data_IF_532267138186
#
_entry.id   IF_532267138186
#
_cell.length_a   1.000
_cell.length_b   1.000
_cell.length_c   1.000
_cell.angle_alpha   90.00
_cell.angle_beta   90.00
_cell.angle_gamma   90.00
#
_symmetry.space_group_name_H-M   'P 1'
#
loop_
_entity.id
_entity.type
_entity.pdbx_description
1 polymer ?
#
# COMPACT_ATOMS: atom_id res chain seq x y z
N UNK A 1 -55.59 19.10 46.39
CA UNK A 1 -55.75 19.26 45.07
C UNK A 1 -55.26 18.27 44.38
N UNK A 2 -56.48 17.89 44.06
CA UNK A 2 -56.78 16.28 43.61
C UNK A 2 -56.43 16.07 42.17
N UNK A 3 -56.30 15.18 41.32
CA UNK A 3 -56.39 13.82 41.17
C UNK A 3 -57.11 13.09 39.96
N UNK A 4 -56.67 12.15 39.20
CA UNK A 4 -57.53 11.29 38.59
C UNK A 4 -57.80 11.29 37.52
N UNK A 5 -57.41 10.00 36.61
CA UNK A 5 -57.36 9.26 35.87
C UNK A 5 -58.91 9.48 34.35
N UNK A 6 -58.68 8.53 33.82
CA UNK A 6 -59.72 8.10 33.15
C UNK A 6 -60.74 8.97 31.97
N UNK A 7 -61.19 8.57 30.51
CA UNK A 7 -61.78 6.96 30.25
C UNK A 7 -61.72 7.36 28.85
N UNK A 8 -62.04 6.45 27.84
CA UNK A 8 -62.26 6.14 26.69
C UNK A 8 -63.76 6.65 26.18
N UNK A 9 -63.78 6.34 24.79
CA UNK A 9 -65.13 6.08 24.40
C UNK A 9 -65.36 6.73 22.82
N UNK A 10 -64.57 5.98 21.96
CA UNK A 10 -66.14 5.12 21.01
C UNK A 10 -65.79 6.49 19.64
N UNK A 11 -66.26 5.23 18.39
CA UNK A 11 -66.65 4.95 17.09
C UNK A 11 -66.74 6.13 16.01
N UNK A 12 -66.67 6.12 14.78
CA UNK A 12 -67.14 6.03 13.63
C UNK A 12 -66.73 5.21 12.68
N UNK A 13 -67.59 4.37 12.04
CA UNK A 13 -66.97 3.40 10.55
C UNK A 13 -66.62 4.42 9.14
N UNK A 14 -65.50 4.07 8.77
CA UNK A 14 -65.80 4.23 7.42
C UNK A 14 -65.38 2.91 6.67
N UNK A 15 -66.23 1.88 5.80
CA UNK A 15 -66.03 1.10 4.99
C UNK A 15 -65.45 1.56 3.95
N UNK A 16 -63.96 0.82 3.35
CA UNK A 16 -63.74 1.17 1.79
C UNK A 16 -63.06 -0.24 1.54
N UNK A 17 -63.62 -0.77 1.23
CA UNK A 17 -63.32 -2.13 0.42
C UNK A 17 -62.51 -1.70 -0.82
N UNK A 18 -60.85 -1.93 -0.47
CA UNK A 18 -59.82 -1.95 -1.12
C UNK A 18 -59.11 -3.43 -1.03
N UNK A 19 -59.48 -4.32 -2.20
CA UNK A 19 -58.94 -5.45 -2.19
C UNK A 19 -56.92 -4.84 -2.14
N UNK A 20 -56.59 -5.32 -1.44
CA UNK A 20 -54.77 -5.60 -1.46
C UNK A 20 -54.55 -6.66 -1.54
N UNK A 21 -54.10 -6.72 -2.86
CA UNK A 21 -53.40 -7.88 -3.86
C UNK A 21 -52.42 -8.01 -2.65
N UNK A 22 -51.55 -8.39 -2.06
CA UNK A 22 -50.09 -9.07 -1.99
C UNK A 22 -49.57 -9.87 -2.77
N UNK A 23 -48.39 -8.79 -3.32
CA UNK A 23 -47.23 -8.94 -3.69
C UNK A 23 -46.43 -9.72 -2.75
N UNK A 24 -46.30 -10.92 -2.50
CA UNK A 24 -45.84 -11.79 -1.74
C UNK A 24 -44.09 -11.59 -3.02
N UNK A 25 -43.05 -10.98 -2.57
CA UNK A 25 -41.91 -10.57 -3.39
C UNK A 25 -41.11 -12.09 -2.32
N UNK A 26 -41.55 -13.13 -3.15
CA UNK A 26 -40.06 -14.48 -2.93
C UNK A 26 -38.96 -14.17 -3.58
N UNK A 27 -38.55 -13.35 -2.59
CA UNK A 27 -36.72 -13.49 -2.83
C UNK A 27 -36.06 -14.69 -2.30
N UNK A 28 -35.96 -15.23 -3.11
CA UNK A 28 -34.96 -16.31 -3.58
C UNK A 28 -33.68 -15.76 -3.60
N UNK A 29 -33.11 -16.45 -1.74
CA UNK A 29 -31.93 -15.93 -1.57
C UNK A 29 -30.52 -16.70 -2.79
N UNK A 30 -30.41 -15.58 -3.97
CA UNK A 30 -29.09 -16.36 -4.54
C UNK A 30 -27.99 -16.26 -3.74
N UNK A 31 -27.85 -17.01 -2.72
CA UNK A 31 -26.66 -17.52 -1.92
C UNK A 31 -25.81 -18.46 -3.22
N UNK A 32 -25.10 -17.46 -3.89
CA UNK A 32 -23.83 -17.46 -4.30
C UNK A 32 -23.02 -18.49 -3.81
N UNK A 33 -23.45 -19.89 -3.31
CA UNK A 33 -21.97 -20.42 -2.33
C UNK A 33 -20.75 -20.19 -3.24
N UNK A 34 -19.69 -19.29 -2.77
CA UNK A 34 -18.11 -19.16 -3.11
C UNK A 34 -17.99 -20.51 -2.78
N UNK A 35 -17.51 -20.69 -4.04
CA UNK A 35 -17.22 -22.00 -5.05
C UNK A 35 -15.61 -22.49 -3.95
N UNK A 36 -15.76 -23.37 -3.29
CA UNK A 36 -14.18 -23.48 -2.33
C UNK A 36 -13.50 -23.85 -3.45
N UNK A 37 -12.57 -22.92 -3.84
CA UNK A 37 -11.55 -22.66 -4.12
C UNK A 37 -10.21 -23.69 -3.91
N UNK A 38 -9.90 -24.61 -3.83
CA UNK A 38 -8.69 -25.49 -3.71
C UNK A 38 -7.65 -25.26 -4.20
N UNK A 39 -6.54 -25.17 -3.08
CA UNK A 39 -5.34 -24.49 -3.57
C UNK A 39 -4.62 -25.07 -4.65
N UNK A 40 -3.89 -25.45 -6.10
CA UNK A 40 -3.63 -26.05 -7.20
C UNK A 40 -2.35 -27.24 -6.32
N UNK A 41 -2.33 -28.28 -6.68
CA UNK A 41 -1.94 -29.45 -6.40
C UNK A 41 -0.27 -29.26 -6.14
N UNK A 42 -0.08 -28.32 -6.98
CA UNK A 42 1.85 -27.33 -7.02
C UNK A 42 1.94 -26.63 -6.62
N UNK A 43 1.10 -25.65 -5.83
CA UNK A 43 1.79 -24.29 -5.31
C UNK A 43 3.14 -23.99 -5.20
N UNK A 44 2.95 -24.91 -3.94
CA UNK A 44 4.22 -24.85 -3.51
C UNK A 44 5.88 -24.92 -4.64
N UNK A 45 5.83 -25.77 -5.22
CA UNK A 45 6.52 -25.55 -6.21
C UNK A 45 6.75 -24.57 -7.21
N UNK A 46 5.64 -24.26 -7.71
CA UNK A 46 5.45 -23.03 -8.20
C UNK A 46 6.31 -21.89 -7.88
N UNK A 47 5.96 -21.58 -6.81
CA UNK A 47 6.68 -19.96 -5.49
C UNK A 47 7.54 -20.31 -5.45
N UNK A 48 8.04 -21.84 -5.43
CA UNK A 48 9.64 -22.13 -5.29
C UNK A 48 10.32 -21.73 -6.16
N UNK A 49 10.07 -22.50 -7.75
CA UNK A 49 10.66 -22.13 -8.85
C UNK A 49 10.43 -20.67 -9.15
N UNK A 50 9.35 -19.63 -8.94
CA UNK A 50 9.27 -18.63 -9.30
C UNK A 50 9.84 -17.08 -8.89
N UNK A 51 10.24 -17.66 -7.47
CA UNK A 51 10.97 -16.55 -6.43
C UNK A 51 11.95 -17.21 -5.87
N UNK A 52 12.33 -18.33 -6.66
CA UNK A 52 13.84 -18.52 -6.11
C UNK A 52 13.75 -19.51 -4.55
N UNK A 53 12.47 -19.55 -4.18
CA UNK A 53 12.76 -19.68 -2.58
C UNK A 53 13.35 -20.86 -1.75
N UNK A 54 14.44 -20.88 -1.37
CA UNK A 54 15.32 -22.32 -0.86
C UNK A 54 14.54 -23.42 -0.27
N UNK A 55 14.61 -24.58 -0.04
CA UNK A 55 14.05 -25.84 -0.11
C UNK A 55 13.78 -25.78 1.69
N UNK A 56 14.56 -25.76 2.29
CA UNK A 56 14.49 -25.23 3.29
C UNK A 56 13.99 -24.11 4.19
N UNK A 57 13.85 -22.93 3.41
CA UNK A 57 13.14 -21.54 3.73
C UNK A 57 11.57 -22.34 3.63
N UNK A 58 10.96 -23.21 2.41
CA UNK A 58 9.70 -23.39 1.99
C UNK A 58 9.57 -23.69 3.57
N UNK A 59 10.30 -25.21 3.74
CA UNK A 59 9.80 -25.81 5.24
C UNK A 59 9.88 -25.12 6.30
N UNK A 60 10.34 -24.22 6.65
CA UNK A 60 9.84 -22.74 7.53
C UNK A 60 8.61 -22.30 7.40
N UNK A 61 8.02 -22.00 6.29
CA UNK A 61 6.49 -21.32 6.06
C UNK A 61 5.83 -22.30 6.25
N UNK A 62 6.06 -23.90 5.95
CA UNK A 62 5.36 -24.81 6.09
C UNK A 62 4.84 -25.10 7.48
N UNK A 63 6.35 -24.82 8.26
CA UNK A 63 6.13 -25.05 9.93
C UNK A 63 5.13 -23.70 10.69
N UNK A 64 4.73 -22.68 9.79
CA UNK A 64 4.12 -21.55 10.00
C UNK A 64 5.12 -20.07 10.36
N UNK A 65 6.65 -20.77 10.00
CA UNK A 65 7.52 -19.58 10.49
C UNK A 65 7.38 -18.44 9.51
N UNK A 66 7.77 -17.26 9.23
CA UNK A 66 7.83 -15.73 8.75
C UNK A 66 9.45 -16.38 8.27
N UNK A 67 9.52 -16.20 7.09
CA UNK A 67 11.36 -16.22 6.24
C UNK A 67 11.43 -14.75 5.34
N UNK A 68 12.32 -14.24 5.77
CA UNK A 68 12.89 -12.87 5.07
C UNK A 68 14.19 -13.46 4.56
N UNK A 69 14.62 -12.24 3.55
CA UNK A 69 15.73 -13.08 3.00
C UNK A 69 16.17 -11.74 1.93
N UNK A 70 17.63 -11.13 2.14
CA UNK A 70 17.97 -10.48 0.73
C UNK A 70 18.63 -11.51 -0.24
N UNK A 71 17.85 -10.79 -1.16
CA UNK A 71 18.44 -11.28 -2.95
C UNK A 71 19.04 -10.60 -3.26
N UNK A 72 20.35 -11.49 -4.25
CA UNK A 72 20.97 -10.82 -4.81
C UNK A 72 20.33 -9.72 -5.95
N UNK A 73 21.21 -8.69 -5.95
CA UNK A 73 20.56 -7.26 -6.63
C UNK A 73 21.84 -6.87 -8.07
N UNK A 74 20.69 -6.33 -8.73
CA UNK A 74 21.52 -6.72 -10.10
C UNK A 74 22.77 -5.29 -10.21
N UNK A 75 22.71 -4.41 -9.41
CA UNK A 75 22.95 -2.89 -9.13
C UNK A 75 23.67 -2.72 -7.39
N UNK A 76 24.59 -1.85 -7.35
CA UNK A 76 24.88 -1.50 -5.79
C UNK A 76 24.40 -0.63 -5.09
N UNK A 77 23.39 -0.37 -6.03
CA UNK A 77 22.16 0.82 -5.29
C UNK A 77 20.80 0.24 -5.40
N UNK A 78 20.91 -1.09 -5.68
CA UNK A 78 19.42 -1.73 -5.40
C UNK A 78 19.79 -2.88 -4.39
N UNK A 79 18.51 -3.00 -3.50
CA UNK A 79 18.54 -4.20 -2.62
C UNK A 79 16.94 -4.52 -2.82
N UNK A 80 16.67 -5.83 -2.77
CA UNK A 80 15.92 -6.90 -3.15
C UNK A 80 15.39 -7.25 -1.64
N UNK A 81 14.30 -7.72 -1.55
CA UNK A 81 13.91 -8.38 -0.52
C UNK A 81 12.94 -9.15 -0.53
N UNK A 82 12.91 -10.52 -0.05
CA UNK A 82 11.93 -11.12 -0.22
C UNK A 82 11.14 -12.16 1.00
N UNK A 83 10.06 -12.31 1.33
CA UNK A 83 9.27 -12.47 2.57
C UNK A 83 8.27 -13.38 2.16
N UNK A 84 8.36 -14.46 2.83
CA UNK A 84 7.31 -15.32 2.51
C UNK A 84 6.60 -15.98 3.64
N UNK A 85 5.17 -15.73 3.76
CA UNK A 85 4.54 -16.40 5.40
C UNK A 85 3.25 -16.81 4.38
N UNK A 86 3.01 -17.92 5.71
CA UNK A 86 1.49 -18.40 5.25
C UNK A 86 0.28 -17.59 6.37
N UNK A 87 -0.50 -17.63 6.04
CA UNK A 87 -1.71 -16.64 6.13
C UNK A 87 -2.96 -17.35 6.40
N UNK A 88 -3.60 -16.95 7.68
CA UNK A 88 -5.21 -17.38 7.63
C UNK A 88 -6.29 -17.02 6.34
N UNK A 89 -7.00 -18.00 6.04
CA UNK A 89 -8.51 -17.53 5.49
C UNK A 89 -7.82 -17.68 4.23
N UNK A 90 -8.69 -17.69 2.89
CA UNK A 90 -8.31 -17.02 1.25
C UNK A 90 -7.77 -16.05 1.08
N UNK A 91 -7.33 -15.57 -0.13
CA UNK A 91 -7.20 -14.65 -0.79
C UNK A 91 -8.17 -13.27 -0.83
N UNK A 92 -9.43 -13.92 -0.65
CA UNK A 92 -10.26 -12.72 -0.78
C UNK A 92 -10.39 -12.34 0.42
N UNK A 93 -10.07 -12.53 1.49
CA UNK A 93 -9.66 -12.08 2.51
C UNK A 93 -8.53 -10.85 3.31
N UNK A 94 -7.81 -11.50 2.60
CA UNK A 94 -6.59 -10.53 2.23
C UNK A 94 -7.06 -9.21 1.34
N UNK A 95 -7.69 -9.54 0.29
CA UNK A 95 -8.13 -8.43 -0.19
C UNK A 95 -9.01 -7.28 0.21
N UNK A 96 -10.00 -7.68 1.00
CA UNK A 96 -10.92 -7.66 2.34
C UNK A 96 -9.99 -6.39 3.05
N UNK A 97 -9.08 -7.50 3.61
CA UNK A 97 -7.66 -6.64 4.55
C UNK A 97 -7.34 -5.20 3.79
N UNK A 98 -6.48 -5.77 2.76
CA UNK A 98 -5.80 -4.29 2.19
C UNK A 98 -6.32 -3.48 1.60
N UNK A 99 -7.70 -3.09 1.53
CA UNK A 99 -8.92 -2.46 1.46
C UNK A 99 -9.07 -1.48 2.56
N UNK A 100 -8.21 -1.81 3.65
CA UNK A 100 -8.76 -1.36 5.10
C UNK A 100 -7.31 -0.78 5.34
N UNK A 101 -6.98 0.38 4.19
CA UNK A 101 -5.67 0.74 4.44
C UNK A 101 -5.23 1.56 5.51
N UNK A 102 -5.89 1.84 6.59
CA UNK A 102 -4.80 2.16 7.99
C UNK A 102 -4.64 0.98 8.59
N UNK A 103 -4.96 0.08 8.71
CA UNK A 103 -4.91 -1.47 8.96
C UNK A 103 -4.08 -2.18 8.25
N UNK A 104 -3.75 -1.90 6.91
CA UNK A 104 -2.93 -2.98 6.42
C UNK A 104 -1.73 -1.72 6.36
N UNK A 105 -1.35 -0.57 6.76
CA UNK A 105 -0.31 0.07 6.49
C UNK A 105 0.34 0.38 8.17
N UNK A 106 -0.80 0.63 9.35
CA UNK A 106 -0.80 1.37 10.60
C UNK A 106 0.32 -0.16 11.18
N UNK A 107 1.59 0.15 11.18
CA UNK A 107 2.09 -0.96 11.89
C UNK A 107 3.16 0.10 12.76
N UNK A 108 4.32 -0.62 14.12
CA UNK A 108 5.39 0.01 14.99
C UNK A 108 5.95 1.13 14.01
N UNK A 109 6.44 0.71 12.89
CA UNK A 109 7.25 1.32 12.12
C UNK A 109 6.41 2.77 11.48
N UNK A 110 5.32 3.01 11.40
CA UNK A 110 4.65 3.88 10.47
C UNK A 110 3.66 5.06 12.12
N UNK A 111 4.31 6.08 11.81
CA UNK A 111 4.24 7.35 13.12
C UNK A 111 2.89 8.02 12.60
N UNK A 112 2.59 8.57 11.47
CA UNK A 112 1.17 8.84 11.09
C UNK A 112 1.21 8.55 9.35
N UNK A 113 0.20 8.73 9.06
CA UNK A 113 -0.46 8.73 7.64
C UNK A 113 -1.77 9.16 7.28
N UNK A 114 -1.93 9.06 5.95
CA UNK A 114 -3.10 9.77 5.43
C UNK A 114 -3.51 9.23 4.07
N UNK A 115 -5.06 9.02 3.84
CA UNK A 115 -5.07 8.84 2.89
C UNK A 115 -5.28 9.72 1.86
N UNK A 116 -5.11 9.71 0.57
CA UNK A 116 -5.03 10.96 -0.43
C UNK A 116 -6.37 10.24 -1.44
N UNK A 117 -6.78 11.34 -2.13
CA UNK A 117 -8.19 10.95 -2.96
C UNK A 117 -7.94 12.40 -4.02
N UNK A 118 -8.14 12.56 -5.79
CA UNK A 118 -8.09 13.12 -6.62
C UNK A 118 -9.57 14.24 -5.94
N UNK A 119 -10.28 14.12 -5.38
CA UNK A 119 -10.91 15.03 -5.16
C UNK A 119 -10.88 16.12 -4.02
N UNK A 120 -10.30 15.65 -2.69
CA UNK A 120 -10.13 15.71 -1.62
C UNK A 120 -8.96 16.35 -1.03
N UNK A 121 -7.54 16.44 -2.25
CA UNK A 121 -6.48 16.34 -2.36
C UNK A 121 -6.07 17.73 -0.91
N UNK A 122 -5.96 18.79 -0.78
CA UNK A 122 -6.14 19.32 -0.28
C UNK A 122 -5.94 19.16 1.42
N UNK A 123 -7.32 18.97 2.10
CA UNK A 123 -7.85 18.64 3.17
C UNK A 123 -6.63 17.12 3.10
N UNK A 124 -6.48 16.25 2.51
CA UNK A 124 -6.07 15.21 2.77
C UNK A 124 -4.69 15.21 3.15
N UNK A 125 -3.85 16.50 2.59
CA UNK A 125 -2.59 16.83 3.08
C UNK A 125 -2.58 17.94 4.39
N UNK A 126 -3.81 18.40 4.71
CA UNK A 126 -3.69 19.02 5.95
C UNK A 126 -3.19 18.84 6.92
N UNK A 127 -3.04 17.24 7.11
CA UNK A 127 -2.31 16.69 8.61
C UNK A 127 -0.67 16.21 8.08
N UNK A 128 -0.45 16.36 6.58
CA UNK A 128 0.81 16.12 6.26
C UNK A 128 1.62 17.47 7.02
N UNK A 129 3.45 17.77 7.50
CA UNK A 129 3.71 18.43 7.77
C UNK A 129 4.92 18.12 7.48
N UNK A 130 6.06 19.31 7.16
CA UNK A 130 7.31 18.56 6.85
C UNK A 130 8.08 18.58 7.76
N UNK A 131 8.69 17.40 8.60
CA UNK A 131 8.96 17.16 10.19
C UNK A 131 10.04 18.11 10.36
N UNK A 132 10.69 18.62 11.72
CA UNK A 132 11.76 19.85 12.45
C UNK A 132 13.23 19.14 11.57
N UNK A 133 13.83 18.19 11.55
CA UNK A 133 15.12 17.51 10.84
C UNK A 133 14.76 17.72 9.52
N UNK A 134 13.57 17.36 8.62
CA UNK A 134 13.88 18.12 7.52
C UNK A 134 13.53 19.89 7.49
N UNK A 135 12.90 20.52 7.83
CA UNK A 135 12.89 21.81 7.78
C UNK A 135 14.87 22.37 8.24
N UNK A 136 15.30 21.95 9.15
CA UNK A 136 16.66 22.03 9.39
C UNK A 136 17.06 21.62 8.58
N UNK A 137 17.25 20.76 7.94
CA UNK A 137 18.39 20.24 6.47
C UNK A 137 17.86 20.99 5.29
N UNK A 138 16.76 21.49 4.83
CA UNK A 138 16.71 22.09 3.80
C UNK A 138 17.27 23.89 3.97
N UNK A 139 17.56 24.08 5.41
CA UNK A 139 18.54 25.54 5.16
C UNK A 139 19.61 25.63 4.34
N UNK A 140 20.48 24.82 4.22
CA UNK A 140 21.48 24.85 2.87
C UNK A 140 21.12 24.39 1.58
N UNK A 141 19.87 24.07 1.83
CA UNK A 141 19.20 23.42 0.30
C UNK A 141 19.85 24.24 -1.00
N UNK A 142 20.55 23.60 -2.21
CA UNK A 142 20.47 24.52 -3.05
C UNK A 142 20.57 23.46 -4.07
N UNK A 143 20.26 24.31 -5.54
CA UNK A 143 20.23 23.08 -6.69
C UNK A 143 21.91 22.63 -6.59
N UNK A 144 21.30 20.84 -6.88
CA UNK A 144 21.97 19.96 -6.81
C UNK A 144 23.10 19.58 -5.53
N UNK A 145 22.42 20.25 -4.56
CA UNK A 145 22.82 20.15 -3.07
C UNK A 145 21.36 20.20 -1.85
N UNK A 146 20.58 19.26 -1.89
CA UNK A 146 19.31 19.12 -1.02
C UNK A 146 19.87 18.27 0.18
N UNK A 147 19.07 17.70 0.72
CA UNK A 147 19.21 16.53 1.60
C UNK A 147 17.56 16.47 1.66
N UNK A 148 16.55 17.15 1.02
CA UNK A 148 15.29 16.75 0.97
C UNK A 148 15.26 16.31 -0.91
N UNK A 149 14.16 15.66 -1.53
CA UNK A 149 14.49 15.56 -2.92
C UNK A 149 12.72 16.20 -3.22
N UNK A 150 13.33 17.22 -3.79
CA UNK A 150 12.62 18.28 -4.53
C UNK A 150 12.70 18.61 -5.70
N UNK A 151 11.35 19.03 -6.49
CA UNK A 151 12.28 19.20 -8.00
C UNK A 151 13.23 21.26 -8.12
N UNK A 152 13.66 21.49 -9.10
CA UNK A 152 14.69 22.26 -9.06
C UNK A 152 13.71 23.83 -8.87
N UNK A 153 12.53 23.72 -9.13
CA UNK A 153 11.78 25.41 -8.90
C UNK A 153 11.56 25.08 -7.47
N UNK A 154 10.82 23.77 -7.11
CA UNK A 154 10.95 23.91 -5.00
C UNK A 154 11.64 24.13 -4.68
N UNK A 155 13.44 23.62 -4.97
CA UNK A 155 14.58 24.14 -4.55
C UNK A 155 14.73 25.34 -4.20
N UNK A 156 14.79 26.07 -5.58
CA UNK A 156 14.78 27.67 -5.80
C UNK A 156 13.55 28.50 -5.04
N UNK A 157 12.28 28.39 -5.06
CA UNK A 157 12.01 29.12 -3.79
C UNK A 157 12.01 28.86 -2.48
N UNK A 158 12.46 27.61 -2.14
CA UNK A 158 13.27 27.47 -0.82
C UNK A 158 14.41 28.32 -0.83
N UNK A 159 15.29 28.52 -1.62
CA UNK A 159 16.26 29.57 -1.18
C UNK A 159 16.12 31.10 -0.60
N UNK A 160 14.61 31.02 -1.65
CA UNK A 160 14.38 32.81 -1.56
C UNK A 160 13.80 32.93 0.45
N UNK A 161 13.46 32.06 0.74
CA UNK A 161 13.32 32.05 2.06
C UNK A 161 14.37 32.97 3.36
N UNK A 162 13.90 33.58 4.42
CA UNK A 162 14.55 34.11 5.26
C UNK A 162 15.08 32.91 6.60
N UNK A 163 15.83 32.49 6.69
CA UNK A 163 16.52 31.31 7.34
C UNK A 163 15.86 31.62 8.92
N UNK A 164 16.19 33.14 8.88
CA UNK A 164 16.47 33.61 10.32
C UNK A 164 14.44 33.88 11.41
N UNK A 165 13.58 33.65 10.19
CA UNK A 165 12.30 34.30 10.40
C UNK A 165 11.54 32.73 11.30
N UNK A 166 11.26 34.11 12.51
CA UNK A 166 10.71 32.65 13.29
C UNK A 166 9.37 31.93 12.76
N UNK A 167 8.97 32.21 11.45
CA UNK A 167 7.65 31.15 10.48
C UNK A 167 8.54 30.60 9.52
N UNK A 168 10.03 30.32 9.98
CA UNK A 168 10.52 29.47 8.70
C UNK A 168 10.13 28.03 8.76
N UNK A 169 9.86 27.76 9.46
CA UNK A 169 9.57 25.76 9.25
C UNK A 169 8.09 25.96 9.17
N UNK A 170 7.18 26.90 9.12
CA UNK A 170 6.06 27.04 8.61
C UNK A 170 5.54 27.47 7.45
N UNK A 171 6.46 28.56 6.73
CA UNK A 171 6.80 28.63 5.10
C UNK A 171 7.57 27.06 4.52
N UNK A 172 8.51 26.95 5.41
CA UNK A 172 9.18 25.46 4.46
C UNK A 172 7.68 24.40 4.03
N UNK A 173 6.93 24.49 5.02
CA UNK A 173 6.41 23.22 5.11
C UNK A 173 5.01 23.52 4.49
N UNK A 174 4.80 24.82 4.27
CA UNK A 174 3.61 24.92 3.50
C UNK A 174 4.13 25.10 1.50
N UNK A 175 5.38 25.13 1.83
CA UNK A 175 5.66 25.54 0.03
C UNK A 175 5.97 24.21 -0.37
N UNK A 176 6.52 23.29 0.59
CA UNK A 176 6.51 21.86 0.05
C UNK A 176 5.37 21.26 0.28
N UNK A 177 4.31 21.29 0.92
CA UNK A 177 3.38 20.41 1.07
C UNK A 177 2.12 21.01 -0.55
N UNK A 178 2.38 22.61 -0.65
CA UNK A 178 1.60 23.17 -1.59
C UNK A 178 2.64 22.85 -3.24
N UNK A 179 3.37 22.21 -3.19
CA UNK A 179 4.25 21.58 -4.45
C UNK A 179 4.13 20.29 -4.45
N UNK A 180 3.93 19.53 -3.37
CA UNK A 180 3.34 17.70 -3.58
C UNK A 180 1.79 17.91 -3.77
N UNK A 181 1.18 18.61 -3.74
CA UNK A 181 -0.17 18.49 -3.75
C UNK A 181 -0.41 19.03 -5.33
N UNK A 182 0.42 20.10 -5.76
CA UNK A 182 0.17 20.06 -7.14
C UNK A 182 0.81 18.97 -7.86
N UNK A 183 1.94 18.41 -7.65
CA UNK A 183 2.72 17.40 -8.14
C UNK A 183 1.40 16.13 -7.86
N UNK A 184 0.88 15.77 -7.56
CA UNK A 184 -0.31 14.65 -7.10
C UNK A 184 -1.29 15.13 -8.03
N UNK A 185 -1.75 16.18 -8.15
CA UNK A 185 -2.77 16.94 -8.81
C UNK A 185 -2.34 15.86 -10.45
N UNK A 186 -1.07 16.86 -11.08
CA UNK A 186 -0.49 16.22 -12.44
C UNK A 186 -0.17 14.72 -12.08
N UNK A 187 -0.17 14.11 -11.28
CA UNK A 187 0.06 12.47 -11.42
C UNK A 187 -1.81 11.68 -11.30
N UNK A 188 -2.20 12.02 -10.88
CA UNK A 188 -3.40 11.80 -10.83
C UNK A 188 -4.45 11.91 -12.64
N UNK A 189 -3.72 13.33 -13.00
CA UNK A 189 -4.41 13.32 -14.68
C UNK A 189 -3.23 12.73 -15.54
N UNK A 190 -2.04 12.36 -15.29
CA UNK A 190 -0.90 12.03 -16.28
C UNK A 190 -0.36 11.06 -15.90
N UNK A 191 -0.57 10.12 -14.79
CA UNK A 191 0.47 8.70 -14.49
C UNK A 191 1.71 8.79 -14.25
N UNK A 192 1.90 7.72 -14.72
CA UNK A 192 3.88 7.84 -15.14
C UNK A 192 4.29 9.05 -15.66
N UNK A 193 3.56 10.13 -16.65
CA UNK A 193 4.39 10.97 -17.43
C UNK A 193 4.80 12.23 -16.69
N UNK A 194 3.81 12.29 -14.96
CA UNK A 194 3.99 13.25 -14.04
C UNK A 194 4.89 12.71 -13.19
N UNK A 195 5.62 12.06 -13.11
CA UNK A 195 6.42 11.26 -12.26
C UNK A 195 7.74 12.43 -12.02
N UNK A 196 7.80 12.66 -10.80
CA UNK A 196 8.72 13.98 -10.91
C UNK A 196 10.35 13.29 -11.31
N UNK A 197 10.96 15.12 -11.77
CA UNK A 197 12.50 14.88 -11.51
C UNK A 197 13.16 15.45 -10.18
N UNK A 198 13.96 15.01 -9.57
CA UNK A 198 14.77 15.14 -8.98
C UNK A 198 15.52 16.38 -8.38
N UNK A 199 16.33 17.07 -8.22
CA UNK A 199 17.12 17.99 -8.42
C UNK A 199 18.01 18.18 -7.16
N UNK A 200 17.92 17.49 -6.41
CA UNK A 200 18.22 17.60 -4.59
C UNK A 200 20.12 17.05 -4.62
N UNK A 201 20.38 16.73 -6.09
CA UNK A 201 21.76 16.31 -6.38
C UNK A 201 22.25 16.86 -7.85
N UNK A 202 23.71 16.86 -8.08
CA UNK A 202 24.22 17.27 -9.03
C UNK A 202 23.61 16.65 -10.23
N UNK A 203 23.82 15.48 -10.39
CA UNK A 203 22.67 14.43 -11.44
C UNK A 203 21.49 14.68 -10.68
N UNK A 204 20.75 14.91 -11.65
CA UNK A 204 19.12 15.09 -11.62
C UNK A 204 18.71 13.35 -11.78
N UNK A 205 17.79 13.43 -10.77
CA UNK A 205 16.91 11.70 -10.74
C UNK A 205 15.41 11.72 -11.18
N UNK A 206 15.59 10.78 -12.34
CA UNK A 206 14.30 10.34 -12.38
C UNK A 206 13.61 9.55 -11.60
N UNK A 207 12.42 10.15 -10.80
CA UNK A 207 11.78 9.15 -10.56
C UNK A 207 10.95 7.87 -11.80
N UNK A 208 10.38 8.72 -12.55
CA UNK A 208 10.27 7.76 -14.15
C UNK A 208 11.18 6.42 -14.44
N UNK A 209 12.31 6.92 -14.62
CA UNK A 209 13.25 5.94 -15.04
C UNK A 209 13.92 4.87 -13.97
N UNK A 210 14.13 5.38 -12.49
CA UNK A 210 13.97 4.49 -11.45
C UNK A 210 12.36 3.52 -11.29
N UNK A 211 11.69 3.69 -11.50
CA UNK A 211 10.27 3.14 -11.40
C UNK A 211 10.29 1.85 -12.92
N UNK A 212 10.72 2.67 -14.15
CA UNK A 212 11.49 1.63 -14.82
C UNK A 212 12.23 0.11 -14.58
N UNK A 213 13.56 0.81 -14.33
CA UNK A 213 14.38 0.39 -14.33
C UNK A 213 14.04 -1.00 -13.22
N UNK A 214 13.10 -0.45 -11.62
CA UNK A 214 12.77 -1.72 -10.65
C UNK A 214 11.52 -2.67 -11.41
N UNK A 215 10.45 -2.26 -12.18
CA UNK A 215 9.34 -2.87 -13.12
C UNK A 215 9.82 -3.67 -13.98
N UNK A 216 11.14 -3.43 -14.59
CA UNK A 216 11.50 -4.18 -15.47
C UNK A 216 12.62 -5.62 -15.13
N UNK A 217 12.79 -5.78 -13.50
CA UNK A 217 13.11 -6.57 -12.88
C UNK A 217 12.37 -7.69 -12.03
N UNK A 218 10.96 -6.82 -12.48
CA UNK A 218 9.40 -8.20 -11.71
C UNK A 218 9.21 -8.73 -12.82
N UNK A 219 10.10 -9.92 -13.42
CA UNK A 219 10.07 -11.03 -14.00
C UNK A 219 8.71 -11.45 -14.02
N UNK A 220 8.64 -12.31 -12.80
CA UNK A 220 6.97 -12.67 -12.11
C UNK A 220 6.22 -12.06 -12.48
N UNK A 221 5.96 -10.53 -12.25
CA UNK A 221 4.77 -9.78 -12.41
C UNK A 221 4.42 -9.94 -13.93
N UNK A 222 5.70 -10.43 -14.82
CA UNK A 222 5.42 -10.02 -16.58
C UNK A 222 4.56 -11.13 -16.74
N UNK A 223 5.18 -12.11 -16.31
CA UNK A 223 5.03 -13.63 -16.89
C UNK A 223 3.22 -14.51 -16.23
N UNK A 224 3.11 -13.58 -14.92
CA UNK A 224 2.10 -14.39 -14.24
C UNK A 224 0.98 -12.81 -13.93
N UNK A 225 1.13 -11.99 -14.06
CA UNK A 225 0.14 -10.82 -14.22
C UNK A 225 0.48 -9.69 -15.37
N UNK A 226 0.21 -10.16 -16.66
CA UNK A 226 0.60 -9.69 -17.65
C UNK A 226 -0.14 -7.92 -17.85
N UNK A 227 -1.51 -8.35 -17.55
CA UNK A 227 -2.39 -7.16 -17.41
C UNK A 227 -1.71 -6.28 -16.48
N UNK A 228 -1.73 -6.52 -15.42
CA UNK A 228 -1.11 -5.96 -14.40
C UNK A 228 0.10 -5.07 -14.39
N UNK A 229 1.28 -5.59 -15.37
CA UNK A 229 2.59 -5.85 -15.77
C UNK A 229 2.16 -4.05 -16.64
N UNK A 230 1.59 -4.19 -17.73
CA UNK A 230 1.09 -3.89 -18.65
C UNK A 230 0.40 -2.00 -17.85
N UNK A 231 -0.27 -2.55 -17.04
CA UNK A 231 -1.18 -1.31 -16.68
C UNK A 231 -0.01 -0.41 -15.45
N UNK A 232 0.87 -1.15 -14.95
CA UNK A 232 1.92 -0.34 -14.40
C UNK A 232 3.07 0.44 -15.38
N UNK A 233 3.45 -0.03 -16.30
CA UNK A 233 3.90 0.62 -17.42
C UNK A 233 3.51 1.68 -17.53
N UNK A 234 2.06 1.47 -18.21
CA UNK A 234 1.56 2.92 -18.96
C UNK A 234 0.66 3.83 -18.23
N UNK A 235 0.01 2.99 -17.15
CA UNK A 235 -0.32 3.84 -15.66
C UNK A 235 -1.54 4.21 -16.61
N UNK A 236 -2.26 4.17 -17.16
CA UNK A 236 -3.33 4.75 -18.23
C UNK A 236 -4.09 5.84 -17.20
N UNK A 237 -4.99 6.33 -17.85
CA UNK A 237 -6.35 7.40 -17.24
C UNK A 237 -7.20 6.07 -17.21
N UNK A 238 -7.69 5.62 -18.12
CA UNK A 238 -8.62 4.63 -17.88
C UNK A 238 -8.28 3.48 -16.74
N UNK A 239 -9.23 3.02 -15.26
CA UNK A 239 -8.27 2.06 -15.13
C UNK A 239 -9.32 0.77 -15.12
N UNK A 240 -8.72 -0.45 -15.59
CA UNK A 240 -9.41 -1.89 -15.74
C UNK A 240 -10.15 -2.13 -14.21
N UNK A 241 -11.29 -3.12 -14.61
CA UNK A 241 -12.52 -3.30 -13.80
C UNK A 241 -11.68 -4.30 -12.83
N UNK A 242 -10.62 -4.82 -12.85
CA UNK A 242 -9.86 -5.88 -12.20
C UNK A 242 -8.93 -5.13 -11.34
N UNK A 243 -8.58 -3.25 -11.47
CA UNK A 243 -7.84 -2.76 -10.75
C UNK A 243 -8.47 -1.76 -9.61
N UNK A 244 -8.17 -1.79 -8.56
CA UNK A 244 -8.16 -0.99 -7.54
C UNK A 244 -7.32 -0.24 -7.00
N UNK A 245 -7.37 1.08 -7.24
CA UNK A 245 -5.93 2.31 -7.03
C UNK A 245 -6.56 2.46 -5.36
N UNK A 246 -5.37 2.60 -4.86
CA UNK A 246 -5.71 3.64 -3.19
C UNK A 246 -4.40 4.46 -3.00
N UNK A 247 -4.36 5.26 -2.66
CA UNK A 247 -3.54 6.40 -2.26
C UNK A 247 -3.01 6.76 -1.31
N UNK A 248 -1.97 6.98 -0.26
CA UNK A 248 -1.71 7.29 0.61
C UNK A 248 0.08 7.99 1.02
N UNK A 249 -0.21 9.04 1.96
CA UNK A 249 1.06 9.25 2.61
C UNK A 249 1.41 8.49 3.97
N UNK A 250 2.44 8.09 4.61
CA UNK A 250 2.88 7.80 5.58
C UNK A 250 4.65 8.56 6.01
N UNK A 251 4.85 8.47 7.25
CA UNK A 251 6.26 8.57 7.79
C UNK A 251 6.35 7.45 8.69
N UNK A 252 7.16 6.56 7.66
CA UNK A 252 7.97 5.98 8.53
C UNK A 252 9.40 5.87 8.85
N UNK A 253 9.48 6.02 10.50
CA UNK A 253 10.57 5.30 10.73
C UNK A 253 11.34 4.10 10.52
N UNK A 254 12.33 3.62 10.25
CA UNK A 254 13.43 2.61 10.15
C UNK A 254 14.97 2.54 10.82
N UNK A 255 14.83 3.76 11.94
CA UNK A 255 16.40 3.85 12.64
C UNK A 255 17.13 4.41 12.13
N UNK A 256 16.97 5.15 11.08
CA UNK A 256 17.45 6.28 10.42
C UNK A 256 16.70 7.57 10.61
N UNK A 257 16.86 8.88 10.30
CA UNK A 257 15.99 9.96 9.79
C UNK A 257 14.52 9.71 9.25
N UNK A 258 13.25 9.44 9.98
CA UNK A 258 12.07 8.61 9.38
C UNK A 258 12.25 9.67 8.25
N UNK A 259 11.01 8.59 7.47
CA UNK A 259 11.02 8.78 5.47
C UNK A 259 9.51 9.40 5.66
N UNK A 260 8.92 10.47 4.93
CA UNK A 260 7.95 10.82 4.40
C UNK A 260 8.03 9.83 2.70
N UNK A 261 6.87 9.39 2.87
CA UNK A 261 6.17 8.68 1.63
C UNK A 261 5.13 8.90 1.09
N UNK A 262 5.13 8.78 -0.06
CA UNK A 262 3.73 8.71 -1.15
C UNK A 262 3.34 7.70 -1.99
N UNK A 263 2.63 6.46 -1.70
CA UNK A 263 2.43 5.55 -2.04
C UNK A 263 1.14 5.12 -2.86
N UNK A 264 0.80 4.32 -4.30
CA UNK A 264 0.02 4.33 -4.85
C UNK A 264 0.20 2.67 -4.66
N UNK A 265 -1.24 2.12 -3.91
CA UNK A 265 -1.60 1.11 -3.89
C UNK A 265 -2.43 0.21 -5.57
N UNK A 266 -1.96 -0.50 -5.63
CA UNK A 266 -2.56 -1.16 -6.89
C UNK A 266 -3.02 -2.61 -6.59
N UNK A 267 -3.98 -2.83 -6.24
CA UNK A 267 -5.12 -4.24 -6.04
C UNK A 267 -5.38 -5.06 -7.45
N UNK A 268 -4.77 -6.01 -7.77
CA UNK A 268 -5.13 -6.45 -9.32
C UNK A 268 -6.27 -8.25 -8.67
N UNK A 269 -7.15 -8.28 -9.55
CA UNK A 269 -7.56 -9.56 -9.32
C UNK A 269 -7.93 -10.13 -10.84
N UNK A 270 -7.34 -11.00 -11.22
CA UNK A 270 -7.56 -11.70 -12.66
C UNK A 270 -9.36 -12.30 -12.74
N UNK A 271 -9.81 -11.65 -14.09
CA UNK A 271 -10.83 -12.30 -14.52
C UNK A 271 -11.82 -13.47 -14.23
N UNK A 272 -10.90 -14.02 -15.24
CA UNK A 272 -10.57 -15.67 -15.26
C UNK A 272 -9.72 -16.40 -15.71
N UNK A 273 -9.49 -17.74 -14.73
CA UNK A 273 -8.65 -18.66 -15.40
C UNK A 273 -7.55 -19.10 -14.41
N UNK A 274 -7.48 -17.83 -13.19
CA UNK A 274 -6.22 -18.01 -11.58
C UNK A 274 -7.31 -17.93 -10.20
N UNK A 275 -8.32 -18.10 -10.38
CA UNK A 275 -9.61 -18.17 -9.36
C UNK A 275 -8.93 -18.32 -8.06
N UNK A 276 -8.66 -17.73 -7.04
CA UNK A 276 -7.72 -17.96 -5.83
C UNK A 276 -6.01 -17.39 -5.57
N UNK A 277 -6.02 -16.18 -6.91
CA UNK A 277 -4.88 -15.49 -6.74
C UNK A 277 -5.52 -13.58 -6.55
N UNK A 278 -4.33 -13.20 -6.00
CA UNK A 278 -4.96 -11.78 -5.60
C UNK A 278 -3.24 -10.94 -5.76
N UNK A 279 -3.02 -9.71 -6.47
CA UNK A 279 -1.97 -8.91 -6.87
C UNK A 279 -1.78 -7.63 -6.11
N UNK A 280 -1.32 -7.37 -4.71
CA UNK A 280 -1.08 -5.87 -4.69
C UNK A 280 -0.09 -5.24 -4.66
N UNK A 281 0.47 -4.48 -5.85
CA UNK A 281 1.81 -3.48 -6.24
C UNK A 281 1.63 -2.28 -5.56
N UNK A 282 3.06 -1.86 -4.47
CA UNK A 282 3.24 -0.55 -3.76
C UNK A 282 3.89 0.03 -4.40
N UNK A 283 3.59 1.06 -5.33
CA UNK A 283 4.32 2.05 -5.75
C UNK A 283 4.83 3.08 -5.21
N UNK A 284 6.05 3.41 -5.36
CA UNK A 284 6.55 4.62 -4.85
C UNK A 284 6.40 5.89 -5.45
N UNK A 285 5.68 6.74 -5.11
CA UNK A 285 5.16 8.19 -5.78
C UNK A 285 5.85 9.44 -5.50
N UNK A 286 6.27 9.39 -4.21
CA UNK A 286 7.45 10.25 -3.42
C UNK A 286 8.40 9.83 -2.37
N UNK A 287 9.35 10.11 -2.11
CA UNK A 287 10.16 9.38 -0.75
C UNK A 287 11.26 10.95 -0.62
N UNK A 288 10.92 11.27 0.59
CA UNK A 288 11.81 12.69 1.42
C UNK A 288 13.27 12.80 0.94
N UNK A 289 13.56 11.38 1.24
CA UNK A 289 15.73 11.30 1.13
C UNK A 289 15.08 9.78 1.18
N UNK A 290 16.61 9.47 0.83
CA UNK A 290 17.49 7.80 0.62
C UNK A 290 16.72 7.13 -1.03
N UNK A 291 15.71 7.25 -1.22
CA UNK A 291 15.17 6.93 -2.14
C UNK A 291 15.22 7.15 -3.50
N UNK A 292 15.28 6.61 -4.47
CA UNK A 292 15.08 7.27 -5.84
C UNK A 292 13.90 6.74 -6.86
N UNK A 293 13.61 5.59 -6.11
CA UNK A 293 12.87 4.68 -6.11
C UNK A 293 12.10 3.36 -5.39
N UNK A 294 10.83 2.61 -5.50
CA UNK A 294 10.82 1.67 -4.55
C UNK A 294 9.35 1.27 -5.17
N UNK A 295 9.19 -0.60 -5.42
CA UNK A 295 7.97 -1.02 -5.77
C UNK A 295 8.19 -2.29 -5.16
N UNK A 296 6.96 -2.83 -4.37
CA UNK A 296 6.70 -3.95 -3.40
C UNK A 296 5.82 -4.32 -4.26
N UNK A 297 5.64 -5.82 -4.42
CA UNK A 297 5.02 -6.78 -5.00
C UNK A 297 4.55 -7.87 -3.58
N UNK A 298 2.81 -7.56 -3.62
CA UNK A 298 2.60 -8.74 -2.66
C UNK A 298 1.72 -9.76 -3.89
N UNK A 299 1.90 -10.99 -3.91
CA UNK A 299 0.99 -11.96 -4.17
C UNK A 299 0.13 -12.67 -3.28
N UNK A 300 -0.61 -12.90 -3.19
CA UNK A 300 -1.65 -14.18 -2.16
C UNK A 300 -1.93 -14.93 -3.07
N UNK A 301 -1.52 -16.26 -2.69
CA UNK A 301 -2.12 -17.38 -3.43
C UNK A 301 -3.06 -18.80 -2.49
N UNK A 302 -3.85 -19.35 -2.63
CA UNK A 302 -4.50 -20.32 -1.70
C UNK A 302 -3.34 -21.03 -1.53
N UNK A 303 -3.27 -21.61 -0.16
CA UNK A 303 -2.55 -22.54 0.35
C UNK A 303 -3.07 -23.85 0.71
N UNK A 304 -2.81 -25.31 0.95
CA UNK A 304 -3.44 -26.09 1.76
C UNK A 304 -3.96 -26.32 2.66
N UNK A 305 -5.20 -25.79 3.35
CA UNK A 305 -6.19 -26.12 4.32
C UNK A 305 -5.42 -26.64 5.50
N UNK A 306 -5.41 -25.62 6.48
CA UNK A 306 -5.27 -26.09 7.80
C UNK A 306 -5.83 -26.94 8.66
N UNK A 307 -5.34 -27.60 9.85
CA UNK A 307 -6.59 -28.03 10.85
C UNK A 307 -7.40 -26.37 11.53
N UNK A 308 -6.83 -24.93 11.07
CA UNK A 308 -7.81 -23.89 11.65
C UNK A 308 -8.77 -23.42 10.48
N UNK A 309 -8.31 -23.87 9.17
CA UNK A 309 -9.23 -23.56 8.14
C UNK A 309 -8.82 -22.85 6.97
N UNK A 310 -9.37 -22.62 6.12
CA UNK A 310 -8.62 -22.63 4.74
C UNK A 310 -7.16 -20.99 5.25
N UNK A 311 -6.27 -21.70 4.71
CA UNK A 311 -5.03 -20.97 4.47
C UNK A 311 -4.67 -20.78 3.05
N UNK A 312 -3.65 -19.39 2.84
CA UNK A 312 -2.76 -18.34 1.71
C UNK A 312 -1.71 -18.73 2.14
N UNK A 313 -0.54 -18.52 0.85
CA UNK A 313 0.81 -17.91 0.73
C UNK A 313 1.15 -16.75 0.61
N UNK A 314 1.58 -15.58 1.07
CA UNK A 314 1.57 -14.28 1.03
C UNK A 314 2.99 -14.44 0.53
N UNK A 315 3.95 -14.36 -0.65
CA UNK A 315 4.91 -13.61 -1.16
C UNK A 315 5.09 -12.22 -1.31
N UNK A 316 5.78 -11.75 -0.43
CA UNK A 316 6.52 -10.44 -0.66
C UNK A 316 7.88 -10.06 -1.23
N UNK A 317 7.99 -9.20 -2.97
CA UNK A 317 8.82 -9.34 -3.40
C UNK A 317 8.81 -7.30 -3.50
N UNK A 318 10.18 -6.78 -2.34
CA UNK A 318 9.88 -5.79 -2.01
C UNK A 318 11.74 -4.68 -2.89
N UNK A 319 11.54 -3.76 -4.14
CA UNK A 319 12.86 -3.62 -4.86
C UNK A 319 12.63 -2.02 -4.38
N UNK A 320 14.12 -1.62 -4.04
CA UNK A 320 14.24 -0.65 -3.47
C UNK A 320 15.89 0.16 -4.13
N UNK A 321 15.99 1.25 -4.57
CA UNK A 321 17.04 1.93 -5.30
C UNK A 321 17.10 3.13 -4.33
N UNK A 322 18.61 2.96 -3.55
CA UNK A 322 19.32 4.01 -2.72
C UNK A 322 19.39 5.40 -3.82
N UNK A 323 19.53 6.23 -3.35
CA UNK A 323 20.77 7.45 -3.91
C UNK A 323 22.06 6.89 -4.14
N UNK A 324 22.47 7.16 -4.81
CA UNK A 324 24.12 7.46 -5.17
C UNK A 324 25.13 7.69 -4.04
N UNK A 325 24.38 8.93 -3.51
CA UNK A 325 25.16 8.94 -2.20
C UNK A 325 25.01 8.21 -0.90
N UNK A 326 24.09 7.09 -0.64
CA UNK A 326 23.98 5.85 0.20
C UNK A 326 24.85 5.43 -0.05
N UNK A 327 26.66 5.42 0.19
CA UNK A 327 27.32 4.42 0.17
C UNK A 327 27.25 3.03 0.63
N UNK A 328 28.38 1.64 0.33
CA UNK A 328 28.26 0.80 0.31
C UNK A 328 28.04 0.50 2.19
N UNK A 329 28.87 1.33 2.70
CA UNK A 329 28.62 0.85 4.37
C UNK A 329 27.58 1.58 5.27
N UNK A 330 26.87 2.73 4.59
CA UNK A 330 25.07 2.65 5.00
C UNK A 330 24.05 1.64 4.70
N UNK A 331 24.57 1.30 2.97
CA UNK A 331 23.76 0.05 3.04
C UNK A 331 23.78 -1.19 3.82
N UNK A 332 25.00 -1.28 4.09
CA UNK A 332 25.19 -2.44 4.60
C UNK A 332 24.32 -2.52 6.12
N UNK A 333 24.41 -1.31 6.89
CA UNK A 333 23.71 -1.17 7.50
C UNK A 333 22.47 -1.27 7.82
N UNK A 334 22.00 -0.29 7.10
CA UNK A 334 20.43 -0.53 6.47
C UNK A 334 19.71 -1.84 6.17
N UNK A 335 20.48 -2.50 5.47
CA UNK A 335 19.64 -3.91 5.07
C UNK A 335 19.19 -4.66 6.10
N UNK A 336 19.86 -5.02 7.32
CA UNK A 336 19.37 -5.81 7.81
C UNK A 336 18.18 -5.31 8.79
N UNK A 337 18.10 -3.65 8.86
CA UNK A 337 16.72 -3.01 9.58
C UNK A 337 15.66 -3.00 8.85
N UNK A 338 15.85 -3.03 7.08
CA UNK A 338 14.63 -2.97 6.33
C UNK A 338 14.16 -4.47 6.26
N UNK A 339 15.22 -5.00 6.33
CA UNK A 339 14.71 -6.61 6.09
C UNK A 339 13.98 -7.20 7.39
N UNK A 340 14.42 -6.95 8.75
CA UNK A 340 13.39 -6.55 9.92
C UNK A 340 12.19 -5.81 9.68
N UNK A 341 11.74 -4.89 9.13
CA UNK A 341 10.82 -4.06 8.99
C UNK A 341 9.96 -4.93 8.02
N UNK A 342 10.19 -6.03 6.91
CA UNK A 342 9.60 -6.55 6.08
C UNK A 342 9.31 -7.71 7.09
N UNK A 343 9.80 -8.02 8.05
CA UNK A 343 9.63 -9.10 9.04
C UNK A 343 8.35 -8.78 10.16
N UNK A 344 8.74 -7.77 10.85
CA UNK A 344 7.63 -7.06 11.10
C UNK A 344 6.48 -6.96 10.56
N UNK A 345 6.44 -6.10 9.35
CA UNK A 345 5.34 -6.18 8.70
C UNK A 345 4.57 -7.45 8.41
N UNK A 346 4.88 -7.91 7.95
CA UNK A 346 4.34 -9.76 7.70
C UNK A 346 3.90 -10.46 8.70
N UNK A 347 4.36 -10.41 10.20
CA UNK A 347 4.10 -10.51 11.36
C UNK A 347 2.42 -9.55 11.58
N UNK A 348 2.76 -8.56 11.28
CA UNK A 348 1.60 -7.51 11.64
C UNK A 348 0.24 -8.52 10.56
N UNK A 349 0.55 -8.48 9.58
CA UNK A 349 -0.46 -8.35 8.46
C UNK A 349 -0.90 -10.16 8.90
N UNK A 350 -0.14 -10.89 9.48
CA UNK A 350 -1.09 -12.11 9.99
C UNK A 350 -1.56 -12.31 11.22
N UNK A 351 -1.02 -11.10 12.60
CA UNK A 351 -2.05 -11.09 13.78
C UNK A 351 -3.00 -10.37 13.28
N UNK A 352 -3.24 -9.47 12.67
CA UNK A 352 -4.30 -8.87 12.07
C UNK A 352 -5.56 -9.89 11.66
N UNK A 353 -4.90 -10.52 10.71
CA UNK A 353 -5.83 -11.69 9.71
C UNK A 353 -6.37 -13.00 10.75
N UNK A 354 -5.51 -13.52 11.70
CA UNK A 354 -5.76 -14.09 12.86
C UNK A 354 -6.74 -13.74 13.50
N UNK A 355 -6.67 -11.95 14.10
CA UNK A 355 -7.97 -11.60 15.47
C UNK A 355 -9.34 -11.59 14.59
N UNK A 356 -9.36 -11.50 13.29
CA UNK A 356 -10.13 -11.12 12.23
C UNK A 356 -10.79 -12.69 12.15
N UNK A 357 -10.23 -13.65 11.52
CA UNK A 357 -10.58 -15.00 11.41
C UNK A 357 -11.34 -15.76 13.13
N UNK A 358 -11.18 -15.08 14.08
CA UNK A 358 -11.60 -15.32 15.27
C UNK A 358 -12.79 -14.67 15.75
N UNK A 359 -12.85 -13.25 14.75
CA UNK A 359 -14.26 -12.30 15.20
C UNK A 359 -15.03 -13.03 14.26
N UNK A 360 -14.92 -13.45 13.34
CA UNK A 360 -15.98 -13.76 11.97
C UNK A 360 -16.44 -15.55 12.75
N UNK A 361 -15.86 -16.55 13.32
CA UNK A 361 -15.90 -17.53 13.74
C UNK A 361 -16.78 -17.62 15.42
N UNK A 362 -16.77 -16.88 16.12
CA UNK A 362 -17.53 -16.28 17.15
C UNK A 362 -18.79 -15.50 16.97
N UNK A 363 -19.14 -15.05 16.07
CA UNK A 363 -20.48 -14.87 15.09
C UNK A 363 -21.06 -15.90 14.28
N UNK A 364 -20.44 -16.98 14.08
CA UNK A 364 -20.82 -18.00 13.37
C UNK A 364 -21.77 -19.23 14.34
#
# INVERSE_FOLDING_TARGET
MHSVMHTSLLSLLLVSTGAVAQVTLTVEPTGQAATSVAAPANTAAILIQQYGIKPSDWNKVTEGEIVTRVLDAHDNWELVLLGVVQLPGRPSHFAAFARQLEQFSNNRHVSRMGQLSPMSLPADLELLTVRQEDVKAVRSCRLGKCHMKLPSATIAALSQLDSDDELYGAQVSRLVVDWLGEYLQQYFASGNAALVEYADQEEPQSLQRGFRELLGRFTVLAEQAPELYGYLQQDPAEIPPEIENQFYWLIEDFGMRPLTTVTQSIMYRPQAGAVGELWIVLKQLYASHYLRGAVRSLRVVAGPDTQEGPSSYLVCVERVLFDKRVGGLKRALVTPRMRGHLEDRLSWMRRILVLRGETIASRE
#
